data_IF_216955149278
#
_entry.id   IF_216955149278
#
_cell.length_a   1.000
_cell.length_b   1.000
_cell.length_c   1.000
_cell.angle_alpha   90.00
_cell.angle_beta   90.00
_cell.angle_gamma   90.00
#
_symmetry.space_group_name_H-M   'P 1'
#
loop_
_entity.id
_entity.type
_entity.pdbx_description
1 polymer ?
#
# COMPACT_ATOMS: atom_id res chain seq x y z
N UNK A 1 -32.40 -12.13 10.21
CA UNK A 1 -31.28 -13.02 9.42
C UNK A 1 -31.15 -13.06 7.77
N UNK A 2 -30.18 -12.88 7.52
CA UNK A 2 -29.83 -12.14 6.33
C UNK A 2 -29.60 -14.17 5.92
N UNK A 3 -30.08 -14.09 4.71
CA UNK A 3 -29.59 -15.66 3.97
C UNK A 3 -27.76 -15.83 3.67
N UNK A 4 -27.15 -16.46 3.90
CA UNK A 4 -25.95 -16.96 3.61
C UNK A 4 -25.85 -16.40 1.94
N UNK A 5 -24.89 -15.68 1.42
CA UNK A 5 -24.83 -15.36 -0.24
C UNK A 5 -24.23 -16.77 -0.85
N UNK A 6 -25.09 -16.65 -1.76
CA UNK A 6 -24.86 -17.73 -2.82
C UNK A 6 -23.57 -18.34 -3.81
N UNK A 7 -23.05 -19.42 -3.91
CA UNK A 7 -21.76 -20.12 -4.25
C UNK A 7 -21.19 -18.61 -5.06
N UNK A 8 -22.22 -18.37 -6.65
CA UNK A 8 -22.34 -17.41 -7.70
C UNK A 8 -21.81 -15.87 -7.37
N UNK A 9 -22.45 -15.63 -5.79
CA UNK A 9 -22.35 -14.40 -5.47
C UNK A 9 -21.23 -13.94 -5.00
N UNK A 10 -20.67 -15.20 -4.29
CA UNK A 10 -19.11 -15.29 -3.80
C UNK A 10 -18.12 -15.38 -4.39
N UNK A 11 -18.51 -15.81 -5.37
CA UNK A 11 -17.51 -15.78 -6.62
C UNK A 11 -17.23 -14.44 -7.08
N UNK A 12 -18.15 -13.33 -7.30
CA UNK A 12 -18.06 -12.67 -7.49
C UNK A 12 -17.62 -11.38 -6.44
N UNK A 13 -17.76 -11.16 -5.17
CA UNK A 13 -16.89 -10.86 -4.23
C UNK A 13 -15.53 -11.05 -4.28
N UNK A 14 -15.27 -12.56 -4.58
CA UNK A 14 -14.09 -12.90 -3.95
C UNK A 14 -13.19 -12.35 -5.40
N UNK A 15 -14.19 -12.07 -6.65
CA UNK A 15 -13.28 -11.81 -8.11
C UNK A 15 -13.15 -10.15 -8.11
N UNK A 16 -13.72 -9.64 -6.91
CA UNK A 16 -13.87 -7.85 -7.05
C UNK A 16 -12.63 -7.67 -7.04
N UNK A 17 -11.91 -6.47 -7.20
CA UNK A 17 -10.76 -5.38 -7.67
C UNK A 17 -10.10 -5.55 -6.45
N UNK A 18 -9.34 -5.66 -5.97
CA UNK A 18 -8.43 -6.14 -4.57
C UNK A 18 -8.10 -4.86 -3.59
N UNK A 19 -8.07 -3.63 -4.24
CA UNK A 19 -7.53 -2.49 -4.24
C UNK A 19 -8.96 -1.66 -4.39
N UNK A 20 -9.31 -1.42 -4.77
CA UNK A 20 -11.27 -0.41 -4.97
C UNK A 20 -12.57 -1.12 -4.52
N UNK A 21 -12.07 -2.84 -4.34
CA UNK A 21 -13.84 -3.30 -4.17
C UNK A 21 -13.98 -3.48 -5.73
N UNK A 22 -13.85 -2.92 -6.46
CA UNK A 22 -14.26 -2.32 -7.76
C UNK A 22 -15.03 -3.94 -8.32
N UNK A 23 -16.54 -4.41 -8.43
CA UNK A 23 -17.08 -5.18 -9.02
C UNK A 23 -17.71 -5.39 -10.75
N UNK A 24 -16.93 -6.79 -11.07
CA UNK A 24 -17.51 -6.88 -12.52
C UNK A 24 -18.08 -7.55 -12.81
N UNK A 25 -19.59 -7.53 -13.84
CA UNK A 25 -19.90 -8.61 -13.83
C UNK A 25 -21.52 -8.29 -14.33
N UNK A 26 -22.52 -9.46 -14.69
CA UNK A 26 -24.10 -8.97 -15.44
C UNK A 26 -24.51 -8.00 -14.18
N UNK A 27 -25.67 -7.01 -15.10
CA UNK A 27 -25.92 -6.02 -14.17
C UNK A 27 -27.46 -6.73 -12.73
N UNK A 28 -27.51 -7.92 -13.23
CA UNK A 28 -28.64 -8.58 -12.75
C UNK A 28 -27.74 -9.34 -11.36
N UNK A 29 -26.51 -9.50 -11.44
CA UNK A 29 -25.72 -10.15 -10.59
C UNK A 29 -24.93 -8.77 -9.58
N UNK A 30 -25.14 -7.62 -10.16
CA UNK A 30 -24.52 -6.30 -9.25
C UNK A 30 -25.81 -5.84 -8.42
N UNK A 31 -27.10 -6.00 -9.28
CA UNK A 31 -27.96 -5.53 -8.60
C UNK A 31 -28.52 -6.13 -6.86
N UNK A 32 -28.30 -8.06 -7.25
CA UNK A 32 -28.27 -8.87 -6.54
C UNK A 32 -27.64 -8.70 -5.07
N UNK A 33 -26.70 -8.05 -5.40
CA UNK A 33 -25.43 -7.85 -4.27
C UNK A 33 -25.79 -6.63 -3.68
N UNK A 34 -26.07 -5.43 -4.11
CA UNK A 34 -27.40 -3.96 -3.78
C UNK A 34 -27.91 -4.52 -3.18
N UNK A 35 -29.19 -4.86 -3.59
CA UNK A 35 -30.13 -5.65 -2.83
C UNK A 35 -29.89 -6.46 -1.45
N UNK A 36 -28.80 -6.41 -1.21
CA UNK A 36 -28.53 -7.66 -0.18
C UNK A 36 -27.47 -6.86 1.08
N UNK A 37 -27.35 -5.64 0.57
CA UNK A 37 -26.33 -4.71 1.16
C UNK A 37 -24.84 -4.80 1.39
N UNK A 38 -24.52 -5.54 -0.24
CA UNK A 38 -22.86 -6.10 -0.29
C UNK A 38 -22.47 -5.53 -0.95
N UNK A 39 -22.77 -4.77 -1.72
CA UNK A 39 -22.30 -3.89 -3.04
C UNK A 39 -23.31 -2.55 -3.18
N UNK A 40 -22.35 -1.03 -2.86
CA UNK A 40 -23.29 -0.01 -3.76
C UNK A 40 -22.92 0.36 -5.28
N UNK A 41 -23.74 1.28 -6.07
CA UNK A 41 -23.54 1.95 -7.07
C UNK A 41 -23.17 3.08 -6.97
N UNK A 42 -21.98 3.68 -7.85
CA UNK A 42 -21.30 4.74 -7.38
C UNK A 42 -22.33 5.81 -8.27
N UNK A 43 -23.15 6.99 -7.26
CA UNK A 43 -23.55 7.90 -8.31
C UNK A 43 -22.91 8.39 -9.46
N UNK A 44 -21.81 8.79 -9.70
CA UNK A 44 -21.69 9.62 -11.14
C UNK A 44 -21.32 8.34 -12.07
N UNK A 45 -21.82 8.60 -13.27
CA UNK A 45 -21.13 7.94 -14.51
C UNK A 45 -19.82 7.62 -14.33
N UNK A 46 -19.57 6.66 -14.95
CA UNK A 46 -19.90 5.50 -15.58
C UNK A 46 -20.94 4.54 -14.85
N UNK A 47 -21.45 5.00 -13.10
CA UNK A 47 -22.17 4.28 -12.36
C UNK A 47 -21.42 2.15 -12.21
N UNK A 48 -20.27 2.75 -11.54
CA UNK A 48 -19.77 1.57 -11.33
C UNK A 48 -20.26 0.85 -9.72
N UNK A 49 -19.93 -0.19 -9.24
CA UNK A 49 -20.74 -1.20 -8.38
C UNK A 49 -19.51 -1.27 -7.55
N UNK A 50 -19.05 -1.26 -6.29
CA UNK A 50 -18.21 -1.16 -5.37
C UNK A 50 -18.90 -1.93 -4.43
N UNK A 51 -17.85 -3.01 -3.59
CA UNK A 51 -18.16 -3.54 -2.60
C UNK A 51 -18.58 -2.60 -1.41
N UNK A 52 -19.17 -2.94 -0.66
CA UNK A 52 -19.22 -1.99 0.82
C UNK A 52 -18.35 -3.04 1.83
N UNK A 53 -18.49 -2.10 3.31
CA UNK A 53 -17.39 -2.80 3.87
C UNK A 53 -18.21 -4.54 4.47
N UNK A 54 -19.70 -4.38 4.35
CA UNK A 54 -19.85 -5.91 5.19
C UNK A 54 -19.55 -6.55 4.15
N UNK A 55 -19.70 -6.36 2.13
CA UNK A 55 -19.14 -7.26 1.52
C UNK A 55 -17.48 -7.82 1.70
N UNK A 56 -16.93 -6.95 1.82
CA UNK A 56 -15.81 -6.72 2.32
C UNK A 56 -15.42 -7.63 3.16
N UNK A 57 -16.02 -7.79 4.55
CA UNK A 57 -16.00 -8.79 5.81
C UNK A 57 -16.01 -10.03 5.11
N UNK A 58 -16.93 -10.10 4.10
CA UNK A 58 -17.39 -11.81 3.75
C UNK A 58 -16.37 -12.48 2.73
N UNK A 59 -15.30 -11.46 1.96
CA UNK A 59 -14.29 -11.64 1.05
C UNK A 59 -12.83 -12.04 2.14
N UNK A 60 -12.97 -11.66 3.60
CA UNK A 60 -11.51 -11.46 4.66
C UNK A 60 -12.36 -11.91 5.84
N UNK A 61 -12.63 -13.15 5.87
CA UNK A 61 -13.27 -13.40 7.20
C UNK A 61 -12.00 -13.03 8.66
N UNK A 62 -11.19 -12.97 8.27
CA UNK A 62 -10.46 -12.80 9.41
C UNK A 62 -10.85 -11.12 10.61
N UNK A 63 -11.06 -10.23 9.41
CA UNK A 63 -10.99 -8.79 10.24
C UNK A 63 -12.27 -8.27 10.69
N UNK A 64 -13.59 -9.68 11.22
CA UNK A 64 -14.54 -9.26 11.58
C UNK A 64 -14.35 -9.46 13.29
N UNK A 65 -13.43 -9.90 13.77
CA UNK A 65 -13.34 -10.02 15.89
C UNK A 65 -12.76 -8.96 16.02
N UNK A 66 -11.83 -8.11 15.05
CA UNK A 66 -10.59 -6.88 15.64
C UNK A 66 -11.51 -5.32 15.98
N UNK A 67 -12.84 -5.45 15.29
CA UNK A 67 -13.64 -3.68 15.28
C UNK A 67 -13.94 -3.80 16.23
N UNK A 68 -14.36 -4.32 17.47
CA UNK A 68 -15.44 -4.31 18.45
C UNK A 68 -14.85 -3.94 20.08
N UNK A 69 -13.72 -2.96 20.07
CA UNK A 69 -13.74 -2.69 21.76
C UNK A 69 -12.48 -1.83 21.37
N UNK A 70 -12.87 -1.12 21.78
CA UNK A 70 -11.58 0.21 22.39
C UNK A 70 -12.41 1.26 23.34
N UNK A 71 -12.03 1.55 24.80
CA UNK A 71 -11.71 2.59 25.28
C UNK A 71 -10.11 3.25 25.53
N UNK A 72 -10.18 4.69 25.23
CA UNK A 72 -8.81 5.36 25.40
C UNK A 72 -8.36 5.50 26.67
N UNK A 73 -6.82 5.16 26.81
CA UNK A 73 -6.38 4.99 28.07
C UNK A 73 -4.50 4.93 27.36
N UNK A 74 -3.57 6.24 27.25
CA UNK A 74 -1.79 6.34 27.65
C UNK A 74 -1.24 4.83 27.89
N UNK A 75 -0.27 5.05 27.66
CA UNK A 75 1.29 4.17 27.98
C UNK A 75 1.97 3.56 26.58
N UNK A 76 3.18 3.93 27.28
CA UNK A 76 4.31 3.37 25.52
C UNK A 76 4.72 2.03 26.69
N UNK A 77 4.37 0.49 25.70
CA UNK A 77 5.59 -0.08 26.01
C UNK A 77 5.22 -1.77 24.63
N UNK A 78 6.22 -2.12 23.99
CA UNK A 78 6.18 -3.60 23.09
C UNK A 78 5.36 -4.30 23.70
N UNK A 79 3.95 -4.53 23.07
CA UNK A 79 3.88 -6.46 22.91
C UNK A 79 3.26 -5.93 21.39
N UNK A 80 3.15 -7.32 20.97
CA UNK A 80 2.46 -7.65 19.70
C UNK A 80 0.98 -8.00 19.63
N UNK A 81 0.31 -7.22 19.13
CA UNK A 81 -1.05 -7.78 18.48
C UNK A 81 -2.08 -6.52 19.11
N UNK A 82 -2.37 -5.36 18.93
CA UNK A 82 -3.20 -4.57 19.12
C UNK A 82 -3.01 -3.43 17.59
N UNK A 83 -4.40 -3.28 17.21
CA UNK A 83 -4.63 -2.23 15.82
C UNK A 83 -3.30 -1.84 15.41
N UNK A 84 -2.45 -2.56 14.27
CA UNK A 84 -1.02 -1.65 14.31
C UNK A 84 -1.44 -0.37 13.25
N UNK A 85 -0.94 0.74 13.92
CA UNK A 85 -0.69 1.85 12.87
C UNK A 85 0.09 1.25 11.63
N UNK A 86 -0.89 1.80 10.35
CA UNK A 86 0.19 1.21 9.12
C UNK A 86 1.50 1.80 8.96
N UNK A 87 2.08 0.87 8.79
CA UNK A 87 3.66 1.08 8.32
C UNK A 87 3.73 0.94 6.73
N UNK A 88 4.73 1.13 6.19
CA UNK A 88 5.25 1.05 4.91
C UNK A 88 6.11 -0.51 5.18
N UNK A 89 6.32 -1.36 4.37
CA UNK A 89 7.37 -2.58 4.58
C UNK A 89 8.69 -1.80 3.70
N UNK A 90 9.64 -1.95 4.59
CA UNK A 90 10.67 -1.20 4.17
C UNK A 90 12.00 -2.57 3.28
N UNK A 91 11.44 -3.51 3.51
CA UNK A 91 11.89 -5.07 3.39
C UNK A 91 12.72 -5.67 4.93
N UNK A 92 12.67 -6.93 4.78
CA UNK A 92 12.62 -7.83 6.32
C UNK A 92 12.50 -8.00 7.50
N UNK A 93 10.81 -7.40 6.92
CA UNK A 93 10.20 -7.48 7.83
C UNK A 93 9.32 -9.62 7.44
N UNK A 94 9.00 -10.05 8.21
CA UNK A 94 7.97 -11.37 8.04
C UNK A 94 7.14 -11.27 7.38
N UNK A 95 6.50 -11.97 6.21
CA UNK A 95 5.35 -11.99 5.19
C UNK A 95 4.54 -11.88 6.46
N UNK A 96 3.39 -11.18 6.52
CA UNK A 96 2.37 -11.31 7.23
C UNK A 96 1.37 -11.83 5.95
N UNK A 97 0.14 -12.99 6.36
CA UNK A 97 -0.50 -13.59 5.89
C UNK A 97 -1.38 -12.59 4.54
N UNK A 98 -0.62 -12.84 3.44
CA UNK A 98 -1.06 -11.49 2.18
C UNK A 98 -2.43 -12.06 1.79
N UNK A 99 -3.15 -10.51 1.55
CA UNK A 99 -3.96 -10.34 0.78
C UNK A 99 -4.38 -8.94 0.40
N UNK A 100 -5.91 -8.89 0.06
CA UNK A 100 -6.22 -7.67 -0.65
C UNK A 100 -6.41 -6.41 0.70
N UNK A 101 -6.55 -7.07 2.03
CA UNK A 101 -6.38 -5.94 2.82
C UNK A 101 -5.20 -5.38 2.94
N UNK A 102 -3.97 -5.68 2.73
CA UNK A 102 -2.74 -5.29 2.51
C UNK A 102 -2.80 -3.82 1.51
N UNK A 103 -3.10 -4.41 0.38
CA UNK A 103 -3.09 -4.10 -0.85
C UNK A 103 -3.93 -2.48 -0.93
N UNK A 104 -5.32 -2.50 0.19
CA UNK A 104 -6.20 -1.77 0.24
C UNK A 104 -5.45 -0.57 1.49
N UNK A 105 -4.83 -1.00 2.48
CA UNK A 105 -3.88 -0.38 3.31
C UNK A 105 -2.61 0.78 2.81
N UNK A 106 -1.87 0.20 2.03
CA UNK A 106 -1.05 0.87 1.05
C UNK A 106 -1.66 1.65 -0.06
N UNK A 107 -2.55 1.72 -0.76
CA UNK A 107 -3.32 2.48 -1.67
C UNK A 107 -4.19 3.58 -0.46
N UNK A 108 -4.65 3.43 0.48
CA UNK A 108 -5.16 4.34 1.07
C UNK A 108 -4.07 5.41 1.73
N UNK A 109 -3.02 4.53 2.35
CA UNK A 109 -1.78 5.36 3.00
C UNK A 109 -1.26 6.59 1.70
N UNK A 110 -0.95 5.50 0.39
CA UNK A 110 -0.63 6.47 -0.53
C UNK A 110 -1.27 7.70 -0.64
N UNK A 111 -2.97 7.42 -1.12
CA UNK A 111 -3.66 8.50 -1.22
C UNK A 111 -3.26 9.65 -0.44
N UNK A 112 -3.46 9.27 1.11
CA UNK A 112 -3.05 10.00 2.05
C UNK A 112 -1.79 10.94 1.76
N UNK A 113 -0.78 10.31 2.01
CA UNK A 113 0.26 11.13 1.18
C UNK A 113 0.22 12.42 0.03
N UNK A 114 -0.07 11.57 -0.93
CA UNK A 114 -0.52 12.71 -2.05
C UNK A 114 -1.40 13.92 -1.86
N UNK A 115 -2.72 13.37 -0.78
CA UNK A 115 -3.14 14.79 -0.45
C UNK A 115 -2.38 15.81 0.54
N UNK A 116 -1.67 14.89 1.42
CA UNK A 116 -0.30 15.90 2.22
C UNK A 116 0.30 16.62 1.12
N UNK A 117 1.08 16.19 -0.03
CA UNK A 117 1.80 17.06 -0.86
C UNK A 117 1.05 18.35 -1.35
N UNK A 118 -0.18 17.67 -1.77
CA UNK A 118 -1.36 18.54 -2.42
C UNK A 118 -1.45 19.62 -1.37
N UNK A 119 -1.64 19.36 -0.04
CA UNK A 119 -2.20 20.41 1.18
C UNK A 119 -0.74 21.15 2.06
N UNK A 120 0.44 20.74 1.71
CA UNK A 120 1.68 21.12 2.40
C UNK A 120 3.00 21.17 1.22
N UNK A 121 3.07 21.50 -0.37
CA UNK A 121 3.90 22.07 -0.89
C UNK A 121 2.97 23.38 -1.28
N UNK A 122 3.85 24.39 -1.35
CA UNK A 122 3.48 25.83 -1.79
C UNK A 122 2.53 25.96 -2.71
N UNK A 123 3.06 25.07 -4.18
CA UNK A 123 2.14 25.61 -5.05
C UNK A 123 1.57 24.33 -5.40
N UNK A 124 1.35 23.62 -4.52
CA UNK A 124 0.22 22.41 -4.63
C UNK A 124 0.69 21.21 -5.29
N UNK A 125 1.73 21.57 -5.80
CA UNK A 125 2.40 19.88 -6.83
C UNK A 125 2.22 18.88 -5.50
N UNK A 126 1.93 17.18 -6.57
CA UNK A 126 1.98 16.37 -5.83
C UNK A 126 3.16 15.87 -6.76
N UNK A 127 3.54 15.69 -7.31
CA UNK A 127 5.03 15.20 -7.76
C UNK A 127 6.52 15.48 -7.42
N UNK A 128 6.27 15.99 -6.54
CA UNK A 128 7.63 16.02 -5.73
C UNK A 128 7.27 16.00 -4.06
N UNK A 129 7.96 15.59 -3.26
CA UNK A 129 7.65 14.58 -1.93
C UNK A 129 7.94 16.27 -1.13
N UNK A 130 7.07 16.26 -0.28
CA UNK A 130 6.78 16.97 1.03
C UNK A 130 7.69 16.79 2.06
N UNK A 131 7.46 18.13 2.85
CA UNK A 131 8.30 18.04 4.10
C UNK A 131 8.36 16.74 5.01
N UNK A 132 7.04 16.32 5.17
CA UNK A 132 6.53 14.84 5.76
C UNK A 132 7.77 13.65 5.56
N UNK A 133 7.53 13.68 4.06
CA UNK A 133 8.63 12.65 2.77
C UNK A 133 10.43 12.88 3.50
N UNK A 134 10.66 14.27 3.20
CA UNK A 134 11.89 14.55 3.78
C UNK A 134 12.77 14.06 5.50
N UNK A 135 11.32 14.06 6.22
CA UNK A 135 11.67 13.58 7.17
C UNK A 135 11.60 12.24 7.25
N UNK A 136 11.04 11.10 6.78
CA UNK A 136 10.66 10.32 6.96
C UNK A 136 10.97 9.27 5.35
N UNK A 137 12.32 9.35 5.08
CA UNK A 137 12.79 9.20 4.11
C UNK A 137 12.53 7.37 3.92
N UNK A 138 12.89 6.37 4.53
CA UNK A 138 13.05 5.15 4.34
C UNK A 138 11.49 4.64 3.94
N UNK A 139 10.65 5.21 5.04
CA UNK A 139 9.09 4.92 4.68
C UNK A 139 8.68 5.70 3.74
N UNK A 140 8.76 6.69 3.27
CA UNK A 140 8.38 7.33 2.04
C UNK A 140 9.09 6.54 0.99
N UNK A 141 10.15 6.80 0.66
CA UNK A 141 10.15 5.58 -0.33
C UNK A 141 9.87 4.24 -0.56
N UNK A 142 9.63 3.34 0.62
CA UNK A 142 9.03 2.33 0.77
C UNK A 142 7.54 2.47 0.30
N UNK A 143 6.96 3.16 0.88
CA UNK A 143 5.68 3.10 0.40
C UNK A 143 4.82 4.12 -1.27
N UNK A 144 6.13 4.59 -1.61
CA UNK A 144 6.00 4.32 -3.03
C UNK A 144 6.14 2.94 -3.89
N UNK A 145 7.10 2.65 -3.47
CA UNK A 145 7.50 0.73 -3.94
C UNK A 145 6.31 0.31 -3.77
N UNK A 146 5.78 -0.10 -2.74
CA UNK A 146 4.56 -0.63 -2.25
C UNK A 146 3.44 -0.26 -2.91
N UNK A 147 3.69 0.79 -3.34
CA UNK A 147 1.67 1.35 -3.58
C UNK A 147 1.81 1.03 -5.16
N UNK A 148 3.36 0.98 -6.11
CA UNK A 148 3.64 0.70 -7.58
C UNK A 148 3.74 -0.85 -7.51
N UNK A 149 3.49 -1.81 -6.36
CA UNK A 149 3.77 -2.75 -6.44
C UNK A 149 4.71 -4.24 -6.16
N UNK A 150 5.96 -2.94 -6.19
CA UNK A 150 6.53 -3.30 -5.84
C UNK A 150 6.81 -4.50 -4.62
N UNK A 151 7.47 -5.75 -4.62
CA UNK A 151 7.61 -6.46 -3.68
C UNK A 151 8.71 -6.15 -2.41
N UNK A 152 8.49 -6.53 -0.87
CA UNK A 152 9.57 -6.18 -0.16
C UNK A 152 10.44 -7.15 -0.14
N UNK A 153 11.81 -7.40 0.37
CA UNK A 153 12.10 -8.33 0.67
C UNK A 153 11.58 -9.32 2.14
N UNK A 154 12.02 -10.32 2.20
CA UNK A 154 11.37 -11.06 3.46
C UNK A 154 12.52 -11.60 4.05
N UNK A 155 11.95 -11.16 5.67
CA UNK A 155 13.38 -11.39 6.44
C UNK A 155 14.60 -11.27 5.93
N UNK A 156 15.88 -12.72 5.98
CA UNK A 156 16.73 -12.00 5.37
C UNK A 156 16.72 -12.77 3.79
N UNK A 157 16.00 -13.07 3.06
CA UNK A 157 15.86 -13.22 1.89
C UNK A 157 16.05 -12.31 0.51
N UNK A 158 16.61 -12.41 -0.02
CA UNK A 158 16.71 -11.45 -1.46
C UNK A 158 15.55 -10.73 -2.03
N UNK A 159 14.85 -11.42 -1.97
CA UNK A 159 13.80 -11.66 -2.74
C UNK A 159 12.68 -10.39 -2.94
N UNK A 160 12.97 -9.38 -3.39
CA UNK A 160 12.57 -8.08 -3.37
C UNK A 160 12.95 -6.77 -3.17
N UNK A 161 12.64 -5.82 -2.92
CA UNK A 161 13.16 -4.95 -2.85
C UNK A 161 13.63 -4.42 -1.04
N UNK A 162 14.83 -3.80 -0.81
CA UNK A 162 15.14 -3.69 0.91
C UNK A 162 15.35 -1.98 0.72
N UNK A 163 15.13 -1.29 1.56
CA UNK A 163 15.02 0.73 1.77
C UNK A 163 15.65 0.45 3.15
N UNK A 164 16.90 1.00 2.67
CA UNK A 164 17.80 1.40 4.25
C UNK A 164 18.51 3.00 4.40
N UNK A 165 18.56 3.49 5.08
CA UNK A 165 19.03 4.93 5.55
C UNK A 165 20.15 4.68 5.22
N UNK A 166 20.90 5.47 4.45
CA UNK A 166 22.66 5.82 4.30
C UNK A 166 23.26 6.90 5.08
N UNK A 167 24.80 6.86 5.19
CA UNK A 167 25.62 8.29 5.77
C UNK A 167 25.32 9.57 5.37
N UNK A 168 24.55 9.33 4.30
CA UNK A 168 23.79 10.80 3.55
C UNK A 168 22.97 10.89 3.66
N UNK A 169 22.26 12.17 4.88
CA UNK A 169 21.43 12.29 5.41
C UNK A 169 19.67 12.47 4.90
N UNK A 170 20.36 13.22 3.63
CA UNK A 170 18.88 13.24 2.18
C UNK A 170 18.87 11.75 1.44
N UNK A 171 19.63 10.77 1.75
CA UNK A 171 19.35 9.74 0.59
C UNK A 171 19.31 8.49 1.20
N UNK A 172 18.28 7.48 0.91
CA UNK A 172 18.42 6.49 0.92
C UNK A 172 19.38 5.26 -0.07
N UNK A 173 18.86 4.02 0.97
CA UNK A 173 19.74 3.03 -0.30
C UNK A 173 18.85 2.16 -0.96
N UNK A 174 18.57 1.86 -1.74
CA UNK A 174 17.37 0.07 -2.12
C UNK A 174 17.93 -0.51 -3.20
N UNK A 175 18.06 -1.79 -2.50
CA UNK A 175 18.20 -3.04 -2.64
C UNK A 175 17.03 -3.81 -4.00
N UNK A 176 17.85 -4.62 -4.44
CA UNK A 176 16.72 -5.26 -5.09
C UNK A 176 17.32 -6.68 -5.51
N UNK A 177 16.92 -7.77 -6.38
CA UNK A 177 17.64 -9.09 -6.24
C UNK A 177 18.74 -8.98 -7.74
N UNK A 178 18.04 -8.59 -8.91
CA UNK A 178 18.49 -8.22 -10.02
C UNK A 178 18.34 -7.09 -10.31
N UNK A 179 18.80 -6.50 -11.40
CA UNK A 179 19.35 -5.21 -11.86
C UNK A 179 17.96 -4.69 -13.10
N UNK A 180 16.97 -5.83 -13.51
CA UNK A 180 15.79 -5.26 -14.21
C UNK A 180 15.05 -5.08 -13.07
N UNK A 181 14.66 -5.56 -12.08
CA UNK A 181 13.77 -5.14 -10.22
C UNK A 181 14.61 -3.66 -10.14
N UNK A 182 15.87 -3.95 -10.07
CA UNK A 182 16.31 -2.14 -9.19
C UNK A 182 15.83 -1.13 -10.35
N UNK A 183 16.42 -1.33 -11.72
CA UNK A 183 15.32 -0.31 -12.74
C UNK A 183 14.50 0.14 -12.52
N UNK A 184 12.96 -0.82 -12.45
CA UNK A 184 12.14 -1.23 -12.38
C UNK A 184 11.99 -0.10 -10.99
N UNK A 185 12.36 -0.38 -9.77
CA UNK A 185 12.47 0.27 -8.74
C UNK A 185 12.75 1.90 -8.69
N UNK A 186 13.76 2.29 -9.39
CA UNK A 186 14.47 3.57 -10.24
C UNK A 186 13.16 4.59 -10.63
N UNK A 187 12.76 3.84 -11.74
CA UNK A 187 11.16 4.67 -12.28
C UNK A 187 10.30 4.73 -11.51
N UNK A 188 10.03 3.42 -10.44
CA UNK A 188 9.07 4.34 -9.69
C UNK A 188 9.26 5.36 -8.52
N UNK A 189 10.15 5.31 -8.07
CA UNK A 189 10.97 6.33 -6.99
C UNK A 189 10.61 7.64 -8.29
N UNK A 190 11.59 7.89 -9.60
CA UNK A 190 11.55 8.95 -10.21
C UNK A 190 10.12 9.44 -10.50
N UNK A 191 9.14 8.54 -10.74
CA UNK A 191 7.51 8.71 -11.45
C UNK A 191 7.12 9.59 -9.64
N UNK A 192 7.87 9.59 -8.74
CA UNK A 192 7.30 9.85 -7.62
C UNK A 192 7.91 10.73 -6.73
N UNK A 193 8.86 11.39 -7.64
CA UNK A 193 9.46 12.60 -7.57
C UNK A 193 10.59 12.44 -7.19
N UNK A 194 11.30 11.16 -6.64
CA UNK A 194 12.72 11.39 -6.46
C UNK A 194 13.73 11.42 -7.81
N UNK A 195 14.87 11.98 -7.30
CA UNK A 195 16.38 11.42 -7.78
C UNK A 195 16.72 10.45 -7.41
N UNK A 196 17.53 8.94 -8.39
CA UNK A 196 18.17 8.41 -8.29
C UNK A 196 19.59 8.28 -9.07
N UNK A 197 20.14 7.78 -8.43
CA UNK A 197 21.56 6.96 -9.00
C UNK A 197 21.81 6.12 -8.68
N UNK A 198 22.32 5.36 -9.58
CA UNK A 198 22.85 3.46 -9.27
C UNK A 198 24.12 3.92 -8.69
N UNK A 199 24.75 3.31 -8.33
CA UNK A 199 25.95 3.11 -7.30
C UNK A 199 26.03 1.52 -7.15
N UNK A 200 27.68 0.99 -7.40
CA UNK A 200 28.10 -0.52 -6.99
C UNK A 200 28.93 -0.08 -5.82
N UNK A 201 28.62 -1.21 -4.56
CA UNK A 201 29.53 -1.08 -3.53
C UNK A 201 30.61 -1.59 -3.70
N UNK A 202 31.91 -1.12 -3.66
CA UNK A 202 33.44 -1.64 -3.77
C UNK A 202 33.54 -3.02 -3.38
N UNK A 203 32.90 -3.42 -2.04
CA UNK A 203 33.39 -4.19 -1.88
C UNK A 203 32.85 -5.65 -2.45
N UNK A 204 31.69 -5.59 -2.06
CA UNK A 204 30.74 -6.40 -2.79
C UNK A 204 29.96 -6.60 -4.22
N UNK A 205 30.24 -5.64 -4.88
CA UNK A 205 30.16 -5.54 -6.18
C UNK A 205 28.78 -5.60 -6.27
N UNK A 206 27.88 -5.63 -5.19
CA UNK A 206 26.24 -5.73 -5.01
C UNK A 206 25.83 -4.10 -5.59
N UNK A 207 25.19 -4.08 -6.39
CA UNK A 207 24.32 -3.10 -7.26
C UNK A 207 23.35 -2.44 -6.33
N UNK A 208 23.14 -0.90 -5.98
CA UNK A 208 22.19 -0.65 -5.74
C UNK A 208 21.60 0.66 -5.79
N UNK A 209 20.19 1.12 -5.61
CA UNK A 209 20.07 2.91 -6.06
C UNK A 209 20.46 3.84 -4.48
N UNK A 210 20.93 4.59 -4.77
CA UNK A 210 21.02 5.67 -3.70
C UNK A 210 19.93 7.26 -4.33
N UNK A 211 18.59 7.24 -3.54
CA UNK A 211 17.61 7.98 -4.12
C UNK A 211 17.31 9.18 -2.80
N UNK A 212 17.44 10.31 -3.55
CA UNK A 212 16.84 11.40 -2.30
C UNK A 212 15.85 11.89 -3.27
N UNK A 213 15.19 12.79 -2.41
CA UNK A 213 14.07 13.66 -2.71
C UNK A 213 14.37 14.82 -3.94
N UNK A 214 14.19 15.09 -4.73
CA UNK A 214 14.29 16.08 -5.34
C UNK A 214 14.16 17.37 -4.82
N UNK A 215 15.02 18.08 -5.24
CA UNK A 215 14.72 19.56 -4.24
C UNK A 215 14.39 20.41 -5.40
N UNK A 216 13.63 21.36 -5.27
CA UNK A 216 12.82 22.54 -6.01
C UNK A 216 13.95 23.15 -6.92
#
# INVERSE_FOLDING_TARGET
>A
MTRPPTAAQRRLIDSADPVTGRLRGTPAQLAALVGRGLAFRHPRPPHDHFLTPAGHRLRTPEQAEAEGATPPGAGQAEAPGGGRVFAARIGGEERPEGGPARAREVHSAWQGLMELRRMTNPDGVVDRPCAWERGHLVQAAALALEAAGHRPAEGDGEDGYRVRATPQPDAVAVRAPDGARLRACAATLEGAGWQVGEHTEPRTRARYLLASPRRA
#
